data_IF_045598833011
#
_entry.id   IF_045598833011
#
_cell.length_a   1.000
_cell.length_b   1.000
_cell.length_c   1.000
_cell.angle_alpha   90.00
_cell.angle_beta   90.00
_cell.angle_gamma   90.00
#
_symmetry.space_group_name_H-M   'P 1'
#
loop_
_entity.id
_entity.type
_entity.pdbx_description
1 polymer ?
#
# COMPACT_ATOMS: atom_id res chain seq x y z
N UNK A 1 17.87 8.40 -2.23
CA UNK A 1 17.93 7.50 -2.98
C UNK A 1 17.38 6.75 -3.80
N UNK A 2 17.15 6.82 -5.15
CA UNK A 2 16.28 6.54 -6.15
C UNK A 2 15.82 5.09 -5.89
N UNK A 3 14.17 4.74 -5.98
CA UNK A 3 13.83 3.33 -5.80
C UNK A 3 13.04 3.49 -6.97
N UNK A 4 13.43 2.65 -7.90
CA UNK A 4 12.97 2.11 -9.61
C UNK A 4 11.06 2.15 -9.11
N UNK A 5 9.97 2.49 -9.63
CA UNK A 5 8.60 2.65 -9.95
C UNK A 5 8.38 0.74 -9.51
N UNK A 6 8.82 -0.14 -10.32
CA UNK A 6 8.42 -1.40 -10.15
C UNK A 6 8.96 -2.04 -9.00
N UNK A 7 10.22 -1.32 -8.22
CA UNK A 7 10.60 -2.10 -7.06
C UNK A 7 9.77 -2.08 -5.81
N UNK A 8 9.14 -0.55 -5.70
CA UNK A 8 8.35 -0.15 -4.96
C UNK A 8 7.16 -0.60 -4.42
N UNK A 9 6.69 -1.23 -5.46
CA UNK A 9 5.54 -2.11 -5.18
C UNK A 9 5.74 -3.98 -4.68
N UNK A 10 5.17 -3.32 -3.55
CA UNK A 10 4.80 -5.61 -3.17
C UNK A 10 4.95 -6.86 -4.31
N UNK A 11 6.07 -7.28 -4.36
CA UNK A 11 6.24 -8.76 -4.94
C UNK A 11 4.87 -9.23 -5.28
N UNK A 12 4.01 -9.79 -4.80
CA UNK A 12 2.84 -10.06 -4.63
C UNK A 12 1.47 -9.41 -5.39
N UNK A 13 1.48 -8.35 -4.83
CA UNK A 13 0.60 -6.93 -5.43
C UNK A 13 0.66 -6.76 -7.11
N UNK A 14 2.43 -7.39 -7.62
CA UNK A 14 2.80 -6.77 -8.87
C UNK A 14 2.33 -7.92 -9.23
N UNK A 15 2.12 -8.94 -8.94
CA UNK A 15 1.54 -10.18 -9.95
C UNK A 15 0.56 -10.52 -10.29
N UNK A 16 -0.65 -9.26 -9.59
CA UNK A 16 -2.11 -9.20 -9.86
C UNK A 16 -2.28 -8.75 -11.07
N UNK A 17 -3.06 -9.53 -12.14
CA UNK A 17 -3.39 -8.92 -13.05
C UNK A 17 -4.61 -7.64 -12.80
N UNK A 18 -4.36 -6.14 -13.05
CA UNK A 18 -5.49 -5.04 -13.05
C UNK A 18 -6.37 -5.47 -13.79
N UNK A 19 -7.82 -5.66 -13.21
CA UNK A 19 -9.23 -5.46 -14.28
C UNK A 19 -8.83 -4.91 -15.57
N UNK A 20 -9.24 -4.77 -16.92
CA UNK A 20 -9.35 -4.45 -17.92
C UNK A 20 -10.10 -3.29 -17.60
N UNK A 21 -10.92 -2.94 -17.29
CA UNK A 21 -11.81 -1.85 -17.13
C UNK A 21 -11.69 -0.68 -15.95
N UNK A 22 -11.01 -1.54 -14.93
CA UNK A 22 -9.62 -0.63 -14.24
C UNK A 22 -8.48 0.42 -15.21
N UNK A 23 -7.82 -0.50 -15.25
CA UNK A 23 -7.11 0.38 -16.30
C UNK A 23 -7.20 1.27 -17.63
N UNK A 24 -8.87 0.91 -17.72
CA UNK A 24 -9.23 1.75 -18.79
C UNK A 24 -9.84 2.86 -18.23
N UNK A 25 -10.58 3.04 -17.38
CA UNK A 25 -10.69 4.40 -16.38
C UNK A 25 -9.53 5.32 -15.98
N UNK A 26 -8.46 4.46 -15.76
CA UNK A 26 -7.41 5.30 -15.41
C UNK A 26 -6.37 5.61 -16.27
N UNK A 27 -6.21 4.86 -17.66
CA UNK A 27 -6.12 5.97 -19.12
C UNK A 27 -7.31 7.06 -18.98
N UNK A 28 -8.55 6.81 -19.06
CA UNK A 28 -9.18 8.17 -19.54
C UNK A 28 -9.60 9.14 -18.24
N UNK A 29 -8.98 8.80 -17.11
CA UNK A 29 -9.17 9.91 -16.14
C UNK A 29 -7.25 10.62 -16.44
N UNK A 30 -6.63 9.85 -16.61
CA UNK A 30 -5.10 10.39 -16.60
C UNK A 30 -4.76 11.09 -18.01
N UNK A 31 -5.42 10.43 -18.76
CA UNK A 31 -5.63 11.83 -20.06
C UNK A 31 -6.04 13.15 -19.89
N UNK A 32 -7.18 12.75 -19.14
CA UNK A 32 -8.26 14.30 -18.66
C UNK A 32 -7.20 15.66 -17.98
N UNK A 33 -6.80 14.49 -16.67
CA UNK A 33 -5.94 15.50 -15.88
C UNK A 33 -4.70 16.23 -17.00
N UNK A 34 -4.03 15.46 -17.59
CA UNK A 34 -3.26 15.65 -18.58
C UNK A 34 -3.58 16.82 -19.68
N UNK A 35 -4.57 16.63 -20.29
CA UNK A 35 -5.02 17.74 -21.23
C UNK A 35 -5.75 18.87 -20.21
N UNK A 36 -6.18 18.69 -19.16
CA UNK A 36 -6.65 19.89 -17.80
C UNK A 36 -5.09 20.67 -17.69
N UNK A 37 -4.46 20.44 -17.48
CA UNK A 37 -3.31 21.17 -17.21
C UNK A 37 -3.05 22.78 -18.14
N UNK A 38 -2.60 23.75 -17.16
CA UNK A 38 -2.45 24.83 -17.78
C UNK A 38 -1.35 25.34 -16.95
N UNK A 39 -0.36 25.81 -16.97
CA UNK A 39 0.91 25.55 -16.66
C UNK A 39 0.63 27.16 -15.56
N UNK A 40 0.04 28.19 -16.47
CA UNK A 40 -0.20 29.37 -15.69
C UNK A 40 -1.40 29.77 -14.31
N UNK A 41 -1.97 28.61 -14.16
CA UNK A 41 -3.24 28.56 -13.83
C UNK A 41 -2.09 28.34 -11.90
N UNK A 42 -3.35 29.08 -10.80
CA UNK A 42 -2.63 28.51 -9.58
C UNK A 42 -2.31 27.08 -9.36
N UNK A 43 -1.60 26.94 -7.53
CA UNK A 43 -1.53 25.62 -7.14
C UNK A 43 -2.47 25.32 -6.96
N UNK A 44 -3.61 25.98 -6.89
CA UNK A 44 -4.78 25.56 -6.16
C UNK A 44 -6.04 24.82 -6.90
N UNK A 45 -5.50 25.41 -8.15
CA UNK A 45 -6.25 25.04 -9.45
C UNK A 45 -5.64 23.88 -9.63
N UNK A 46 -4.57 23.29 -9.98
CA UNK A 46 -3.93 21.95 -9.90
C UNK A 46 -3.80 20.65 -8.89
N UNK A 47 -4.06 21.46 -7.72
CA UNK A 47 -4.66 20.72 -6.28
C UNK A 47 -6.10 20.07 -6.89
N UNK A 48 -7.04 21.13 -7.44
CA UNK A 48 -8.00 20.40 -7.58
C UNK A 48 -7.54 19.02 -8.30
N UNK A 49 -7.42 19.10 -9.40
CA UNK A 49 -6.91 18.42 -10.90
C UNK A 49 -6.38 17.40 -10.40
N UNK A 50 -5.26 17.14 -9.04
CA UNK A 50 -4.65 15.98 -8.57
C UNK A 50 -5.64 15.45 -7.74
N UNK A 51 -6.69 16.09 -7.08
CA UNK A 51 -7.71 15.37 -6.13
C UNK A 51 -8.76 14.49 -6.68
N UNK A 52 -9.50 15.21 -7.99
CA UNK A 52 -10.22 14.82 -9.17
C UNK A 52 -10.04 13.47 -9.42
N UNK A 53 -8.51 13.88 -9.99
CA UNK A 53 -8.06 12.56 -10.90
C UNK A 53 -7.94 11.03 -9.53
N UNK A 54 -7.63 11.17 -8.26
CA UNK A 54 -7.34 10.48 -7.29
C UNK A 54 -8.67 10.07 -7.37
N UNK A 55 -9.95 10.67 -6.69
CA UNK A 55 -11.03 10.62 -6.61
C UNK A 55 -11.77 9.78 -7.50
N UNK A 56 -11.93 10.05 -8.76
CA UNK A 56 -12.79 9.58 -10.06
C UNK A 56 -11.38 8.14 -10.32
N UNK A 57 -10.40 8.03 -10.02
CA UNK A 57 -10.25 6.75 -10.21
C UNK A 57 -10.12 5.71 -9.51
N UNK A 58 -9.67 5.68 -8.22
CA UNK A 58 -9.49 5.06 -7.36
C UNK A 58 -10.43 4.96 -5.52
N UNK A 59 -10.41 6.05 -5.44
CA UNK A 59 -10.53 6.42 -4.02
C UNK A 59 -11.76 6.96 -3.71
N UNK A 60 -12.70 7.37 -4.72
CA UNK A 60 -14.13 7.49 -4.48
C UNK A 60 -15.11 6.20 -4.38
N UNK A 61 -16.16 6.11 -3.38
CA UNK A 61 -17.18 6.85 -2.56
C UNK A 61 -15.86 6.32 -0.93
N UNK A 62 -14.89 5.09 -0.91
CA UNK A 62 -14.35 4.61 -0.28
C UNK A 62 -13.31 5.54 0.70
N UNK A 63 -12.29 6.21 0.17
CA UNK A 63 -11.39 7.17 0.73
C UNK A 63 -11.76 8.54 0.65
N UNK A 64 -12.17 9.15 1.42
CA UNK A 64 -12.34 10.53 1.46
C UNK A 64 -10.54 11.64 1.73
N UNK A 65 -10.67 12.57 0.51
CA UNK A 65 -9.61 13.10 -0.10
C UNK A 65 -9.82 14.86 -0.04
N UNK A 66 -9.71 14.96 0.67
CA UNK A 66 -9.43 16.94 0.56
C UNK A 66 -8.11 17.51 1.21
N UNK A 67 -8.25 18.87 1.46
CA UNK A 67 -7.13 19.69 2.36
C UNK A 67 -7.57 19.08 4.02
N UNK A 68 -6.74 19.33 4.52
CA UNK A 68 -6.70 19.25 6.23
C UNK A 68 -5.78 20.32 7.00
N UNK A 69 -6.62 21.28 7.71
CA UNK A 69 -5.07 22.17 7.97
C UNK A 69 -4.66 23.35 7.33
N UNK A 70 -3.82 23.06 7.27
CA UNK A 70 -2.51 23.68 6.65
C UNK A 70 -1.64 22.62 5.43
N UNK A 71 -2.34 21.25 5.25
CA UNK A 71 -1.58 20.20 4.14
C UNK A 71 -3.00 20.49 3.05
N UNK A 72 -2.04 20.32 2.07
CA UNK A 72 -2.72 21.00 0.87
C UNK A 72 -3.73 19.64 0.14
N UNK A 73 -3.43 18.58 0.35
CA UNK A 73 -4.16 17.16 0.27
C UNK A 73 -4.00 15.77 1.30
N UNK A 74 -4.97 15.50 1.78
CA UNK A 74 -4.61 13.96 2.51
C UNK A 74 -5.82 13.05 1.86
N UNK A 75 -5.28 12.10 1.68
CA UNK A 75 -6.13 10.75 1.56
C UNK A 75 -6.27 10.21 3.18
N UNK A 76 -7.27 10.11 3.61
CA UNK A 76 -7.98 9.21 4.41
C UNK A 76 -8.43 7.82 4.58
N UNK A 77 -8.12 6.85 5.06
CA UNK A 77 -8.33 5.28 5.36
C UNK A 77 -9.42 5.31 5.40
N UNK A 78 -10.63 6.08 5.47
CA UNK A 78 -11.89 6.05 5.57
C UNK A 78 -12.50 6.51 4.72
N UNK A 79 -13.87 6.64 4.58
CA UNK A 79 -14.61 7.82 3.77
C UNK A 79 -15.55 9.26 4.45
N UNK A 80 -14.88 9.61 5.60
CA UNK A 80 -15.13 10.37 6.34
C UNK A 80 -14.04 11.68 6.66
N UNK A 81 -13.65 12.36 6.46
CA UNK A 81 -13.19 13.38 7.44
C UNK A 81 -12.23 13.26 8.47
N UNK A 82 -13.01 12.58 9.65
CA UNK A 82 -12.90 12.53 10.99
C UNK A 82 -12.29 11.19 10.98
N UNK A 83 -11.75 10.32 9.91
CA UNK A 83 -11.34 9.18 9.94
C UNK A 83 -9.55 9.64 9.87
N UNK A 84 -8.90 9.01 10.24
CA UNK A 84 -7.26 9.14 9.94
C UNK A 84 -6.61 9.17 8.73
N UNK A 85 -5.76 9.84 8.74
CA UNK A 85 -4.87 10.47 7.63
C UNK A 85 -3.55 9.23 7.28
N UNK A 86 -3.86 8.54 6.04
CA UNK A 86 -3.42 7.34 5.23
C UNK A 86 -2.01 8.14 4.34
N UNK A 87 -2.15 9.29 3.63
CA UNK A 87 -1.38 9.52 2.56
C UNK A 87 -1.74 11.17 2.64
N UNK A 88 -0.36 11.75 3.47
CA UNK A 88 -0.09 13.12 2.92
C UNK A 88 0.53 13.39 1.37
N UNK A 89 -0.20 14.58 0.44
CA UNK A 89 0.07 14.97 -0.43
C UNK A 89 0.29 16.76 -0.71
N UNK A 90 1.31 16.64 -0.93
CA UNK A 90 2.07 18.11 -1.21
C UNK A 90 2.45 18.49 -2.14
N UNK A 91 1.23 19.69 -2.94
CA UNK A 91 1.69 19.76 -4.21
C UNK A 91 1.85 20.70 -4.82
N UNK A 92 2.87 21.79 -5.62
CA UNK A 92 3.46 22.47 -6.02
C UNK A 92 2.71 22.89 -7.39
N UNK A 93 3.07 23.81 -7.94
CA UNK A 93 2.73 24.46 -8.96
C UNK A 93 3.64 24.07 -9.99
N UNK A 94 3.13 23.47 -11.66
CA UNK A 94 4.02 22.81 -12.26
C UNK A 94 5.16 23.75 -12.83
N UNK A 95 5.34 25.12 -12.62
CA UNK A 95 6.04 25.97 -12.84
C UNK A 95 6.83 26.03 -11.70
N UNK A 96 6.72 25.85 -10.16
CA UNK A 96 7.59 26.11 -9.32
C UNK A 96 8.56 25.02 -9.10
N UNK A 97 9.66 25.19 -9.97
CA UNK A 97 10.70 24.22 -9.68
C UNK A 97 12.04 24.54 -8.61
N UNK A 98 11.83 25.56 -8.03
CA UNK A 98 12.49 26.10 -6.84
C UNK A 98 11.87 25.36 -5.77
N UNK A 99 10.81 25.21 -5.34
CA UNK A 99 9.82 25.05 -4.08
C UNK A 99 10.05 23.00 -4.19
N UNK A 100 9.72 23.05 -5.51
CA UNK A 100 9.47 21.55 -5.90
C UNK A 100 10.85 20.61 -5.46
N UNK A 101 10.79 19.53 -5.39
CA UNK A 101 11.73 17.89 -5.39
C UNK A 101 11.93 17.98 -6.74
N UNK A 102 13.65 18.19 -6.88
CA UNK A 102 14.16 17.56 -7.82
C UNK A 102 15.62 16.09 -7.75
N UNK A 103 15.61 15.13 -8.40
CA UNK A 103 17.23 14.57 -8.15
C UNK A 103 18.09 15.43 -7.86
N UNK A 104 18.28 16.31 -8.07
CA UNK A 104 19.52 17.38 -7.95
C UNK A 104 19.44 18.25 -6.35
N UNK A 105 18.45 18.27 -5.97
CA UNK A 105 17.49 19.40 -4.67
C UNK A 105 16.82 18.58 -4.36
N UNK A 106 16.92 16.97 -3.42
CA UNK A 106 15.77 15.98 -2.41
C UNK A 106 15.30 17.48 -1.28
N UNK A 107 16.34 18.16 -0.91
CA UNK A 107 15.98 18.89 0.31
C UNK A 107 15.11 20.30 0.43
N UNK A 108 14.56 20.20 -0.84
CA UNK A 108 13.20 21.40 -1.09
C UNK A 108 12.43 21.80 -0.58
N UNK A 109 11.84 22.64 -0.43
CA UNK A 109 10.37 23.28 0.36
C UNK A 109 9.37 22.47 0.37
N UNK A 110 9.12 22.14 -0.64
CA UNK A 110 7.83 20.98 -0.56
C UNK A 110 8.70 19.69 0.29
N UNK A 111 9.69 18.68 0.49
CA UNK A 111 9.89 18.11 1.55
C UNK A 111 10.24 18.48 2.71
N UNK A 112 10.79 19.95 3.46
CA UNK A 112 10.75 20.51 4.26
C UNK A 112 8.93 20.60 5.06
N UNK A 113 8.43 20.70 4.14
CA UNK A 113 6.82 21.16 4.58
C UNK A 113 6.17 19.29 4.76
N UNK A 114 6.08 18.69 3.69
CA UNK A 114 5.99 17.50 4.17
C UNK A 114 6.40 16.83 5.63
N UNK A 115 7.71 17.13 5.84
CA UNK A 115 8.31 16.60 7.08
C UNK A 115 7.32 17.42 8.20
N UNK A 116 6.96 18.48 8.16
CA UNK A 116 6.20 19.52 9.47
C UNK A 116 4.71 18.54 9.37
N UNK A 117 4.20 18.23 8.15
CA UNK A 117 3.01 17.92 8.47
C UNK A 117 2.58 16.74 9.19
N UNK A 118 3.71 15.41 8.28
CA UNK A 118 4.10 13.98 9.06
C UNK A 118 4.72 14.00 10.30
N UNK A 119 5.18 15.26 11.20
CA UNK A 119 5.33 15.46 12.44
C UNK A 119 4.01 15.71 13.55
N UNK A 120 3.65 16.36 12.82
CA UNK A 120 2.25 16.69 13.04
C UNK A 120 1.31 16.23 13.55
N UNK A 121 0.97 14.87 12.21
CA UNK A 121 0.29 13.76 12.05
C UNK A 121 0.78 12.89 13.29
N UNK A 122 2.04 12.55 13.07
CA UNK A 122 2.38 11.12 14.19
C UNK A 122 2.36 11.95 15.90
N UNK A 123 3.01 12.95 15.84
CA UNK A 123 3.46 13.47 17.37
C UNK A 123 1.92 14.29 18.24
N UNK A 124 1.73 15.16 16.96
CA UNK A 124 0.68 15.98 17.98
C UNK A 124 -0.56 15.34 17.60
N UNK A 125 -0.97 14.27 16.63
CA UNK A 125 -2.67 14.01 16.05
C UNK A 125 -2.04 12.44 16.80
N UNK A 126 -0.68 11.85 17.10
CA UNK A 126 -0.85 10.47 17.97
C UNK A 126 -1.36 9.41 16.77
N UNK A 127 -1.41 10.01 15.22
CA UNK A 127 -2.02 9.19 13.85
C UNK A 127 -0.62 7.85 13.88
N UNK A 128 -0.35 6.80 13.85
CA UNK A 128 0.06 5.82 13.67
C UNK A 128 0.08 5.22 12.10
N UNK A 129 -1.23 5.72 11.73
CA UNK A 129 -1.65 5.19 10.61
C UNK A 129 -1.38 5.60 8.84
N UNK A 130 -0.37 6.85 8.91
CA UNK A 130 0.48 7.47 7.86
C UNK A 130 0.96 6.49 7.14
N UNK A 131 0.96 5.93 5.91
CA UNK A 131 1.42 4.86 5.15
C UNK A 131 2.51 5.31 3.98
N UNK A 132 2.21 6.61 3.64
CA UNK A 132 3.01 7.20 2.32
C UNK A 132 2.96 8.78 2.45
N UNK A 133 4.11 9.35 2.26
CA UNK A 133 4.09 10.79 1.58
C UNK A 133 4.51 10.96 0.88
N UNK A 134 4.10 11.72 -0.31
CA UNK A 134 3.91 12.36 -1.54
C UNK A 134 3.70 14.09 -1.91
N UNK A 135 5.09 13.93 -2.56
CA UNK A 135 4.93 14.92 -3.73
C UNK A 135 4.51 15.09 -4.86
N UNK A 136 3.84 16.10 -5.29
CA UNK A 136 4.00 16.73 -6.93
C UNK A 136 3.51 17.86 -7.37
N UNK A 137 4.36 17.93 -8.74
CA UNK A 137 3.76 19.21 -9.46
C UNK A 137 2.58 19.28 -10.43
N UNK A 138 1.85 17.93 -10.24
CA UNK A 138 1.16 17.18 -11.46
C UNK A 138 1.73 16.57 -12.47
N UNK A 139 2.70 16.76 -12.58
CA UNK A 139 3.57 16.02 -13.58
C UNK A 139 4.62 14.46 -13.32
N UNK A 140 5.43 15.46 -12.43
CA UNK A 140 6.39 14.50 -11.24
C UNK A 140 5.91 14.12 -10.07
N UNK A 141 5.76 12.69 -9.52
CA UNK A 141 5.45 12.52 -8.30
C UNK A 141 6.96 11.87 -7.59
N UNK A 142 6.92 12.21 -6.35
CA UNK A 142 8.03 11.55 -5.32
C UNK A 142 7.34 11.12 -3.86
N UNK A 143 7.27 9.55 -4.20
CA UNK A 143 6.67 8.86 -3.00
C UNK A 143 7.38 8.47 -1.99
N UNK A 144 7.22 8.74 -1.24
CA UNK A 144 7.97 8.23 0.31
C UNK A 144 7.78 7.10 1.38
N UNK A 145 7.86 6.36 2.06
CA UNK A 145 7.45 5.24 2.92
C UNK A 145 7.05 6.34 4.54
N UNK A 146 6.27 6.17 4.83
CA UNK A 146 5.77 6.68 6.15
C UNK A 146 6.76 5.85 7.08
N UNK A 147 7.10 4.73 6.81
CA UNK A 147 8.00 4.04 7.82
C UNK A 147 9.33 4.12 8.36
N UNK A 148 10.04 4.65 6.62
CA UNK A 148 11.47 5.44 6.97
C UNK A 148 11.34 6.99 7.52
N UNK A 149 9.98 7.67 7.06
CA UNK A 149 10.05 9.32 7.66
C UNK A 149 9.52 9.15 8.91
N UNK A 150 9.03 7.51 9.46
CA UNK A 150 9.04 8.00 11.19
C UNK A 150 10.37 7.34 11.50
N UNK A 151 11.36 6.19 11.03
CA UNK A 151 12.57 6.01 11.87
C UNK A 151 13.73 7.24 11.66
N UNK A 152 13.26 8.13 10.32
CA UNK A 152 14.34 9.39 10.06
C UNK A 152 14.11 10.66 10.72
N UNK A 153 12.96 11.04 11.14
CA UNK A 153 12.20 12.30 11.77
C UNK A 153 11.58 11.62 12.90
N UNK A 154 10.76 11.12 12.77
CA UNK A 154 9.77 10.89 14.51
C UNK A 154 10.84 10.13 15.53
N UNK A 155 11.89 9.04 15.41
CA UNK A 155 12.16 8.78 16.36
C UNK A 155 13.42 9.91 16.68
N UNK A 156 13.60 10.68 15.93
CA UNK A 156 15.43 11.32 16.53
C UNK A 156 14.66 12.35 18.05
N UNK A 157 15.33 11.79 18.35
CA UNK A 157 15.05 12.43 19.85
C UNK A 157 15.18 14.17 19.57
N UNK A 158 15.86 14.39 19.08
CA UNK A 158 16.46 16.15 18.63
C UNK A 158 16.09 16.57 18.22
N UNK A 159 15.08 15.96 17.09
CA UNK A 159 14.63 16.91 15.84
C UNK A 159 13.24 16.76 16.66
N UNK A 160 12.41 15.63 17.25
CA UNK A 160 10.97 15.81 18.24
C UNK A 160 11.30 17.10 19.10
N UNK A 161 12.03 17.09 19.85
CA UNK A 161 12.40 18.11 20.67
C UNK A 161 12.13 19.35 19.89
N UNK A 162 12.92 19.88 18.94
CA UNK A 162 12.92 21.04 18.55
C UNK A 162 11.51 21.18 17.75
N UNK A 163 10.96 20.46 17.11
CA UNK A 163 9.67 20.43 16.48
C UNK A 163 8.35 20.86 17.75
N UNK A 164 8.51 19.94 19.07
CA UNK A 164 7.70 20.51 20.01
C UNK A 164 7.98 22.08 20.50
N UNK A 165 8.93 22.34 20.82
CA UNK A 165 9.38 23.57 21.09
C UNK A 165 9.02 24.55 20.22
N UNK A 166 8.90 23.98 18.86
CA UNK A 166 8.20 25.35 18.04
C UNK A 166 7.01 24.98 17.86
N UNK A 167 6.04 23.96 17.99
CA UNK A 167 4.63 23.81 18.24
C UNK A 167 3.94 24.54 19.74
N UNK A 168 5.20 24.75 20.51
CA UNK A 168 4.82 25.39 21.65
C UNK A 168 5.14 27.12 21.59
N UNK A 169 5.58 27.41 20.70
CA UNK A 169 5.87 28.60 20.55
C UNK A 169 7.20 29.01 21.81
N UNK A 170 7.96 28.18 21.97
CA UNK A 170 9.03 28.10 22.96
C UNK A 170 10.89 28.79 22.05
N UNK A 171 10.78 28.97 20.77
CA UNK A 171 11.25 29.49 19.76
C UNK A 171 11.42 30.46 19.38
N UNK A 172 12.55 31.26 18.80
CA UNK A 172 12.72 32.63 18.28
C UNK A 172 11.92 32.60 17.32
N UNK A 173 11.20 31.27 16.53
CA UNK A 173 10.35 32.45 15.70
C UNK A 173 8.91 31.01 15.25
N UNK A 174 8.09 31.17 15.29
CA UNK A 174 6.83 30.69 15.67
C UNK A 174 5.79 30.20 14.14
N UNK A 175 6.18 31.07 12.75
CA UNK A 175 5.89 30.89 11.84
C UNK A 175 6.67 29.53 10.81
N UNK A 176 5.94 29.04 10.00
CA UNK A 176 6.88 27.99 9.08
C UNK A 176 7.48 27.77 8.80
N UNK A 177 7.63 29.07 8.15
CA UNK A 177 9.17 29.66 7.55
C UNK A 177 10.27 29.19 8.27
N UNK A 178 10.52 29.68 9.70
CA UNK A 178 11.23 29.18 10.65
C UNK A 178 11.64 27.77 10.52
N UNK A 179 9.90 26.95 10.96
CA UNK A 179 10.75 25.83 10.94
C UNK A 179 11.42 25.34 9.70
N UNK A 180 10.90 25.66 8.54
CA UNK A 180 11.41 24.99 7.25
C UNK A 180 12.92 25.16 6.60
N UNK A 181 13.51 26.31 7.47
CA UNK A 181 14.67 27.23 7.41
C UNK A 181 15.35 26.72 8.38
N UNK A 182 15.06 26.67 9.67
CA UNK A 182 16.35 26.75 11.16
C UNK A 182 15.70 25.23 11.29
N UNK A 183 14.93 24.62 11.38
CA UNK A 183 15.16 22.88 11.94
C UNK A 183 14.96 21.77 11.05
N UNK A 184 14.11 21.79 10.37
CA UNK A 184 13.37 20.96 8.77
C UNK A 184 14.91 20.74 8.28
N UNK A 185 15.43 21.68 7.34
CA UNK A 185 16.48 21.95 6.07
C UNK A 185 17.99 21.58 6.62
N UNK A 186 18.67 22.03 8.49
CA UNK A 186 19.54 21.56 8.62
C UNK A 186 19.33 20.15 8.92
N UNK A 187 18.16 19.46 9.63
CA UNK A 187 18.17 18.09 10.04
C UNK A 187 18.01 17.22 8.56
N UNK A 188 17.54 18.04 7.28
CA UNK A 188 17.51 16.76 6.33
C UNK A 188 18.86 17.09 5.75
N UNK A 189 19.67 18.08 5.59
CA UNK A 189 20.66 17.80 5.18
C UNK A 189 21.77 16.72 5.64
N UNK A 190 21.84 16.12 7.09
CA UNK A 190 22.52 15.50 7.73
C UNK A 190 22.00 14.06 7.35
N UNK A 191 20.81 14.01 6.45
CA UNK A 191 20.05 12.54 6.31
C UNK A 191 20.12 12.21 4.98
N UNK A 192 20.37 13.08 3.62
CA UNK A 192 20.06 13.19 2.84
C UNK A 192 20.46 11.73 1.91
N UNK A 193 21.40 11.14 2.07
CA UNK A 193 21.96 10.02 1.62
C UNK A 193 20.89 8.93 2.03
N UNK A 194 20.33 8.84 3.58
CA UNK A 194 19.42 7.80 3.86
C UNK A 194 18.23 7.88 3.42
N UNK A 195 17.65 8.99 2.72
CA UNK A 195 16.10 9.49 2.45
C UNK A 195 16.10 8.26 0.89
N UNK A 196 15.05 7.42 1.17
CA UNK A 196 14.98 6.48 -0.36
C UNK A 196 12.89 6.90 -0.32
N UNK A 197 13.07 7.19 -1.95
CA UNK A 197 11.81 7.36 -2.71
C UNK A 197 12.07 6.82 -3.96
N UNK A 198 10.63 6.68 -4.25
CA UNK A 198 9.70 6.26 -5.77
C UNK A 198 9.32 7.51 -6.54
N UNK A 199 10.17 7.50 -7.45
CA UNK A 199 9.87 9.04 -8.58
C UNK A 199 8.98 8.53 -9.73
N UNK A 200 8.47 9.35 -10.74
CA UNK A 200 7.97 8.88 -11.81
C UNK A 200 7.37 10.18 -12.45
N UNK A 201 7.75 10.04 -13.81
CA UNK A 201 7.30 11.69 -14.59
C UNK A 201 5.96 11.12 -15.45
N UNK A 202 4.73 11.07 -14.93
CA UNK A 202 3.62 11.44 -15.75
C UNK A 202 3.56 11.90 -17.19
N UNK A 203 4.43 12.84 -17.69
CA UNK A 203 4.53 13.33 -19.22
C UNK A 203 5.30 11.96 -20.07
N UNK A 204 5.92 11.54 -19.37
CA UNK A 204 6.80 10.39 -19.91
C UNK A 204 5.92 9.17 -20.22
N UNK A 205 4.51 9.18 -19.88
CA UNK A 205 3.58 8.07 -20.07
C UNK A 205 2.66 8.91 -21.38
N UNK A 206 2.24 9.97 -21.52
CA UNK A 206 1.53 10.78 -22.86
C UNK A 206 1.47 9.68 -24.21
N UNK A 207 2.76 9.73 -24.41
CA UNK A 207 2.57 8.50 -26.09
C UNK A 207 2.12 7.15 -25.96
N UNK A 208 2.11 6.50 -24.95
CA UNK A 208 1.46 5.55 -24.50
C UNK A 208 0.00 5.46 -23.84
N UNK A 209 -0.23 6.06 -23.38
CA UNK A 209 -1.48 6.91 -23.03
C UNK A 209 -3.00 6.53 -24.36
N UNK A 210 -2.10 7.60 -24.90
CA UNK A 210 -2.68 7.92 -26.38
C UNK A 210 -2.86 6.93 -27.54
N UNK A 211 -1.93 5.86 -27.55
CA UNK A 211 -1.97 4.93 -28.41
C UNK A 211 -3.42 3.65 -28.16
N UNK A 212 -3.58 3.11 -29.48
CA UNK A 212 -4.58 2.38 -29.82
C UNK A 212 -4.55 0.94 -29.47
N UNK A 213 -2.90 0.54 -29.52
CA UNK A 213 -2.07 -1.03 -29.42
C UNK A 213 -2.40 -0.85 -28.07
N UNK A 214 -3.64 -1.80 -27.63
CA UNK A 214 -3.87 -2.39 -25.99
C UNK A 214 -2.62 -2.89 -25.09
N UNK A 215 -1.52 -3.63 -26.26
CA UNK A 215 0.04 -4.39 -25.40
C UNK A 215 0.53 -3.68 -24.68
N UNK A 216 0.39 -2.35 -25.49
CA UNK A 216 1.60 -1.31 -24.73
C UNK A 216 0.87 -1.00 -23.17
N UNK A 217 -0.44 -1.23 -23.28
CA UNK A 217 -1.01 -0.85 -21.71
C UNK A 217 -0.56 -1.83 -20.58
N UNK A 218 0.36 -2.27 -20.89
CA UNK A 218 1.20 -3.02 -19.95
C UNK A 218 2.41 -2.76 -18.86
N UNK A 219 2.90 -1.55 -19.83
CA UNK A 219 3.64 -0.48 -19.24
C UNK A 219 2.97 0.79 -18.42
N UNK A 220 1.46 0.79 -18.25
CA UNK A 220 1.09 1.44 -17.32
C UNK A 220 0.68 0.28 -16.28
N UNK A 221 0.51 -0.89 -16.35
CA UNK A 221 0.11 -1.49 -15.18
C UNK A 221 1.12 -0.80 -13.48
N UNK A 222 2.21 -0.81 -13.49
CA UNK A 222 3.38 -0.29 -12.58
C UNK A 222 2.53 1.31 -11.99
N UNK A 223 2.75 1.94 -12.69
CA UNK A 223 1.82 3.14 -12.80
C UNK A 223 0.42 3.47 -12.03
N UNK A 224 -0.15 2.65 -12.54
CA UNK A 224 -1.69 2.42 -12.00
C UNK A 224 -1.96 1.80 -10.60
N UNK A 225 -0.89 0.63 -10.04
CA UNK A 225 -0.42 0.05 -8.95
C UNK A 225 0.28 1.09 -8.47
N UNK A 226 0.82 1.86 -8.46
CA UNK A 226 1.44 3.04 -7.76
C UNK A 226 0.71 3.65 -7.04
N UNK A 227 -0.15 4.81 -7.46
CA UNK A 227 -1.37 5.34 -7.33
C UNK A 227 -2.36 4.86 -6.52
N UNK A 228 -2.69 3.49 -6.94
CA UNK A 228 -3.96 2.32 -5.89
C UNK A 228 -3.97 2.42 -4.77
N UNK A 229 -5.17 2.44 -4.20
CA UNK A 229 -4.99 2.11 -2.67
C UNK A 229 -4.54 1.10 -1.95
N UNK A 230 -3.88 0.20 -2.31
CA UNK A 230 -3.31 -1.10 -2.22
C UNK A 230 -1.87 -0.95 -1.94
N UNK A 231 -1.61 0.02 -2.92
CA UNK A 231 -0.08 0.71 -2.48
C UNK A 231 0.13 1.86 -1.77
N UNK A 232 -0.94 3.02 -1.77
CA UNK A 232 -0.44 4.01 -1.10
C UNK A 232 -1.14 4.06 0.32
N UNK A 233 -2.38 3.32 0.64
CA UNK A 233 -3.04 3.08 2.00
C UNK A 233 -2.50 2.01 2.30
N UNK A 234 -1.34 0.98 1.48
CA UNK A 234 -0.91 -0.17 2.27
C UNK A 234 -2.17 -1.49 2.74
N UNK A 235 -3.36 -1.29 1.55
CA UNK A 235 -4.41 -1.93 2.07
C UNK A 235 -4.35 -3.59 1.35
N UNK A 236 -4.91 -4.38 2.51
CA UNK A 236 -5.01 -5.75 1.72
C UNK A 236 -5.05 -5.93 0.57
N UNK A 237 -4.63 -6.74 -0.55
CA UNK A 237 -5.37 -7.35 -1.60
C UNK A 237 -5.45 -9.03 -1.75
N UNK A 238 -6.42 -9.11 -2.68
CA UNK A 238 -7.14 -10.63 -2.89
C UNK A 238 -5.93 -12.00 -2.58
N UNK A 239 -4.09 -11.73 -3.17
CA UNK A 239 -3.40 -12.65 -3.00
C UNK A 239 -2.55 -12.06 -1.60
N UNK A 240 -2.92 -11.13 -0.56
CA UNK A 240 -2.22 -10.97 0.12
C UNK A 240 -2.15 -12.51 1.20
N UNK A 241 -0.96 -13.35 1.40
CA UNK A 241 -0.88 -14.46 1.93
C UNK A 241 -1.51 -14.76 3.15
N UNK A 242 -2.06 -14.00 3.64
CA UNK A 242 -2.56 -14.02 5.12
C UNK A 242 -4.19 -14.20 4.69
N UNK A 243 -4.91 -14.35 3.64
CA UNK A 243 -6.20 -14.87 3.54
C UNK A 243 -6.32 -15.85 2.91
N UNK A 244 -6.96 -17.24 3.29
CA UNK A 244 -7.30 -18.03 2.88
C UNK A 244 -8.07 -18.19 1.27
N UNK A 245 -7.96 -18.86 0.65
CA UNK A 245 -8.97 -19.15 -0.53
C UNK A 245 -9.23 -20.54 0.08
N UNK A 246 -10.62 -20.33 0.44
CA UNK A 246 -11.84 -21.18 0.91
C UNK A 246 -11.64 -22.09 -0.15
N UNK A 247 -11.66 -21.98 -1.75
CA UNK A 247 -12.10 -23.05 -2.30
C UNK A 247 -11.18 -23.66 -2.52
N UNK A 248 -9.79 -23.18 -2.83
CA UNK A 248 -8.01 -23.98 -3.02
C UNK A 248 -8.55 -24.79 -1.16
N UNK A 249 -8.47 -24.47 -0.09
CA UNK A 249 -8.66 -24.66 0.89
C UNK A 249 -9.69 -26.30 0.60
N UNK A 250 -11.17 -26.13 0.47
CA UNK A 250 -11.37 -26.75 0.76
C UNK A 250 -11.38 -28.46 -0.63
N UNK A 251 -10.92 -27.93 -2.12
CA UNK A 251 -10.52 -28.70 -2.64
C UNK A 251 -9.19 -29.74 -1.86
N UNK A 252 -8.43 -29.00 -1.40
CA UNK A 252 -7.22 -29.36 -0.70
C UNK A 252 -7.69 -30.36 -0.17
N UNK A 253 -8.68 -30.08 1.33
CA UNK A 253 -9.33 -30.84 1.69
C UNK A 253 -10.12 -32.66 0.93
N UNK A 254 -10.86 -31.54 -0.21
CA UNK A 254 -11.00 -32.98 -0.90
C UNK A 254 -10.34 -34.12 -1.66
N UNK A 255 -9.00 -33.65 -1.92
CA UNK A 255 -8.25 -34.04 -2.40
C UNK A 255 -7.67 -35.08 -1.71
N UNK A 256 -7.09 -34.73 -0.17
CA UNK A 256 -6.95 -35.32 0.54
C UNK A 256 -7.70 -36.69 1.30
N UNK A 257 -9.21 -36.51 1.46
CA UNK A 257 -10.49 -37.13 1.75
C UNK A 257 -10.50 -36.83 3.52
N UNK A 258 -10.50 -35.66 3.68
CA UNK A 258 -10.71 -34.75 4.79
C UNK A 258 -12.10 -33.67 4.43
N UNK A 259 -12.58 -33.50 5.70
CA UNK A 259 -13.32 -32.69 5.35
C UNK A 259 -12.98 -31.35 7.01
N UNK A 260 -13.75 -30.24 6.55
CA UNK A 260 -14.10 -29.15 8.06
C UNK A 260 -15.28 -29.55 8.42
N UNK A 261 -15.30 -29.24 9.81
CA UNK A 261 -16.82 -29.58 10.43
C UNK A 261 -16.74 -28.45 11.80
N UNK A 262 -17.80 -27.84 11.92
CA UNK A 262 -18.03 -27.03 13.44
C UNK A 262 -18.72 -27.73 14.27
N UNK A 263 -17.90 -27.76 15.66
CA UNK A 263 -18.09 -28.21 17.02
C UNK A 263 -17.80 -27.56 17.91
N UNK A 264 -19.14 -27.02 18.50
CA UNK A 264 -19.06 -26.11 19.24
C UNK A 264 -18.15 -24.81 20.09
N UNK A 265 -18.61 -24.36 18.52
CA UNK A 265 -17.38 -23.27 17.46
C UNK A 265 -16.19 -23.56 17.20
N UNK A 266 -15.64 -24.29 17.54
CA UNK A 266 -14.09 -25.24 16.96
C UNK A 266 -14.29 -25.39 15.74
N UNK A 267 -13.17 -25.17 14.83
CA UNK A 267 -13.18 -25.57 13.03
C UNK A 267 -12.37 -27.03 13.84
N UNK A 268 -12.75 -28.18 13.15
CA UNK A 268 -12.08 -29.75 13.13
C UNK A 268 -11.90 -30.15 11.55
N UNK A 269 -10.75 -30.45 11.54
CA UNK A 269 -10.51 -31.06 10.43
C UNK A 269 -10.45 -32.72 10.39
N UNK A 270 -11.43 -33.21 10.08
CA UNK A 270 -11.53 -34.73 10.28
C UNK A 270 -12.02 -35.64 8.85
N UNK A 271 -11.61 -36.62 8.75
CA UNK A 271 -12.29 -38.28 8.30
C UNK A 271 -13.51 -38.06 8.03
N UNK A 272 -14.08 -37.93 6.56
CA UNK A 272 -15.67 -38.60 6.52
C UNK A 272 -16.31 -39.03 7.27
N UNK A 273 -17.92 -39.21 7.59
CA UNK A 273 -18.12 -40.30 8.07
C UNK A 273 -18.31 -41.48 7.46
N UNK A 274 -18.28 -42.97 7.57
CA UNK A 274 -18.64 -43.93 6.32
C UNK A 274 -19.61 -43.72 5.81
N UNK A 275 -19.69 -43.99 4.52
CA UNK A 275 -20.47 -44.23 3.55
C UNK A 275 -20.43 -42.67 2.62
N UNK A 276 -19.94 -41.27 3.21
CA UNK A 276 -19.47 -39.97 2.42
C UNK A 276 -17.92 -40.07 1.85
N UNK A 277 -17.33 -41.30 2.31
CA UNK A 277 -15.81 -41.35 1.75
C UNK A 277 -15.09 -41.01 0.77
N UNK A 278 -14.46 -40.47 0.07
CA UNK A 278 -14.14 -40.53 -1.44
C UNK A 278 -13.02 -41.29 -1.68
N UNK A 279 -13.48 -42.65 -2.18
CA UNK A 279 -12.62 -43.71 -2.60
C UNK A 279 -10.69 -43.12 -3.42
N UNK A 280 -11.77 -42.10 -4.52
CA UNK A 280 -10.37 -41.31 -5.18
C UNK A 280 -9.20 -40.90 -4.48
N UNK A 281 -9.01 -40.49 -2.54
CA UNK A 281 -8.44 -39.29 -2.01
C UNK A 281 -7.47 -40.54 -2.31
N UNK A 282 -6.49 -39.42 -1.54
CA UNK A 282 -5.30 -39.75 -1.27
C UNK A 282 -5.56 -40.52 0.37
N UNK A 283 -5.64 -40.43 1.21
CA UNK A 283 -6.31 -40.65 2.78
C UNK A 283 -6.71 -42.54 2.17
N UNK A 284 -8.05 -42.25 1.99
CA UNK A 284 -8.60 -43.70 1.15
C UNK A 284 -7.64 -44.70 0.26
N UNK A 285 -7.10 -44.17 -0.48
CA UNK A 285 -6.14 -44.86 -1.30
C UNK A 285 -5.12 -45.39 -0.99
N UNK A 286 -4.40 -44.80 0.17
CA UNK A 286 -3.27 -45.12 1.23
C UNK A 286 -3.98 -46.68 2.50
N UNK A 287 -5.75 -45.90 2.77
CA UNK A 287 -5.96 -47.06 3.32
C UNK A 287 -6.41 -48.53 2.66
N UNK A 288 -6.63 -48.45 1.82
CA UNK A 288 -6.88 -49.36 0.93
C UNK A 288 -6.10 -49.98 0.32
N UNK A 289 -4.71 -49.42 0.71
CA UNK A 289 -3.81 -50.36 -0.24
C UNK A 289 -3.23 -50.59 1.47
N UNK A 290 -2.93 -50.23 2.08
CA UNK A 290 -2.68 -50.96 3.68
C UNK A 290 -3.49 -52.24 4.13
N UNK A 291 -4.78 -51.90 3.49
CA UNK A 291 -5.60 -52.95 3.92
C UNK A 291 -5.37 -54.34 3.13
N UNK A 292 -5.43 -53.84 1.91
CA UNK A 292 -5.50 -55.36 0.56
C UNK A 292 -4.00 -55.75 0.98
N UNK A 293 -2.93 -55.41 1.35
CA UNK A 293 -1.50 -55.88 1.31
C UNK A 293 -1.36 -56.22 2.77
N UNK A 294 -2.96 -56.22 3.52
CA UNK A 294 -2.24 -56.84 5.35
C UNK A 294 -0.97 -56.26 5.72
N UNK A 295 -1.00 -55.27 5.55
CA UNK A 295 0.35 -54.12 6.19
C UNK A 295 0.23 -54.12 8.18
N UNK A 296 -1.18 -54.00 8.31
CA UNK A 296 -1.08 -53.26 9.97
C UNK A 296 -1.05 -54.84 10.81
N UNK A 297 -0.96 -55.99 10.28
CA UNK A 297 -0.89 -57.27 10.99
C UNK A 297 1.09 -57.50 10.64
N UNK A 298 1.40 -56.86 9.81
CA UNK A 298 3.07 -57.41 10.17
C UNK A 298 3.56 -56.16 11.06
N UNK A 299 3.12 -54.87 11.59
CA UNK A 299 3.50 -53.86 12.48
C UNK A 299 3.79 -54.58 13.62
N UNK A 300 4.83 -54.22 14.38
CA UNK A 300 4.86 -54.76 15.98
C UNK A 300 4.06 -53.79 16.49
N UNK A 301 3.98 -54.30 17.75
CA UNK A 301 2.71 -53.08 18.62
C UNK A 301 1.85 -52.52 18.11
N UNK A 302 1.20 -52.74 16.63
CA UNK A 302 0.00 -52.37 16.34
C UNK A 302 -0.98 -51.72 17.72
N UNK A 303 -1.01 -52.13 18.80
CA UNK A 303 -1.68 -51.60 19.72
C UNK A 303 -1.26 -50.21 20.27
N UNK A 304 -0.35 -49.93 20.22
CA UNK A 304 -0.12 -48.44 20.35
C UNK A 304 -0.82 -47.28 19.45
N UNK A 305 -1.91 -48.19 18.54
CA UNK A 305 -2.32 -47.29 17.54
C UNK A 305 -3.24 -46.66 17.45
N UNK A 306 -4.24 -48.02 18.26
CA UNK A 306 -5.68 -47.80 18.71
C UNK A 306 -6.20 -49.20 19.10
N UNK A 307 -7.22 -49.24 19.90
CA UNK A 307 -7.45 -50.15 20.27
C UNK A 307 -8.44 -51.06 19.11
N UNK A 308 -9.36 -50.15 17.89
CA UNK A 308 -10.23 -50.96 16.63
C UNK A 308 -9.41 -51.20 15.61
N UNK A 309 -9.54 -51.87 14.76
CA UNK A 309 -9.00 -51.59 12.99
C UNK A 309 -8.94 -50.09 12.86
N UNK A 310 -10.19 -49.21 12.95
CA UNK A 310 -10.13 -48.81 12.25
C UNK A 310 -9.39 -47.25 12.99
N UNK A 311 -8.98 -47.27 13.82
CA UNK A 311 -8.20 -46.75 15.08
C UNK A 311 -6.79 -46.84 14.85
N UNK A 312 -6.23 -48.05 14.35
CA UNK A 312 -5.06 -48.65 14.07
C UNK A 312 -4.62 -48.08 12.72
#
# INVERSE_FOLDING_TARGET
>A
MLIEPRKALNKAFLKIKPNRTGIELFKQNLIQLLNSIKEKESEEFHKNLISDFLKNTYYSPNHFINTKGRNDLVIHIGKEAKSNVGVIVEAKSPTNKAEMLSQKNINSKALQEMVLYFLRERITHKNLEVKNIVATNVYEWYIFDAQLFDKLFAQNKSLVKQFQDFEEGKLSGTNTDFFYKEIAKPYIETILDKLEYTYFDLASYDKILRNTDKLDDAKLIVLYKLLSPEHLLKLSFANDSNSLDKNFYNELLHLIGLTETKEGGKKLIERPKAGQRNDGSLLENVINQLDSLDKLSRLPNIKQYGDTHEER
#
